data_IF_382433862774
#
_entry.id   IF_382433862774
#
_cell.length_a   1.000
_cell.length_b   1.000
_cell.length_c   1.000
_cell.angle_alpha   90.00
_cell.angle_beta   90.00
_cell.angle_gamma   90.00
#
_symmetry.space_group_name_H-M   'P 1'
#
loop_
_entity.id
_entity.type
_entity.pdbx_description
1 polymer ?
#
# COMPACT_ATOMS: atom_id res chain seq x y z
N UNK A 1 -2.95 16.26 -15.78
CA UNK A 1 -3.65 15.90 -14.84
C UNK A 1 -2.65 16.85 -13.17
N UNK A 2 -3.01 17.34 -12.69
CA UNK A 2 -2.29 17.92 -11.31
C UNK A 2 -2.01 17.15 -10.58
N UNK A 3 -0.28 17.02 -9.99
CA UNK A 3 -0.09 16.50 -9.32
C UNK A 3 -0.34 15.97 -7.75
N UNK A 4 -1.55 17.01 -7.44
CA UNK A 4 -2.36 16.99 -6.02
C UNK A 4 -3.51 16.22 -5.84
N UNK A 5 -3.80 15.29 -6.68
CA UNK A 5 -4.95 14.63 -6.30
C UNK A 5 -4.02 13.10 -6.22
N UNK A 6 -2.85 12.80 -6.68
CA UNK A 6 -1.70 11.79 -6.18
C UNK A 6 -1.69 11.87 -4.56
N UNK A 7 -0.89 13.05 -4.91
CA UNK A 7 -1.09 13.19 -3.15
C UNK A 7 -1.40 13.02 -2.37
N UNK A 8 -2.89 13.71 -2.59
CA UNK A 8 -3.84 13.38 -1.62
C UNK A 8 -3.88 11.87 -1.34
N UNK A 9 -4.42 10.99 -2.50
CA UNK A 9 -4.20 9.81 -2.55
C UNK A 9 -2.99 9.27 -1.72
N UNK A 10 -1.87 9.42 -1.65
CA UNK A 10 -0.87 8.78 -0.96
C UNK A 10 -1.13 9.35 0.97
N UNK A 11 -1.20 10.65 0.93
CA UNK A 11 -1.39 11.13 2.58
C UNK A 11 -2.83 10.26 2.59
N UNK A 12 -3.55 10.53 2.53
CA UNK A 12 -4.90 10.24 2.88
C UNK A 12 -5.10 8.60 2.91
N UNK A 13 -4.96 8.43 1.90
CA UNK A 13 -5.11 6.41 1.49
C UNK A 13 -4.08 5.73 2.09
N UNK A 14 -2.93 6.26 1.78
CA UNK A 14 -1.64 5.65 2.45
C UNK A 14 -1.55 5.84 3.99
N UNK A 15 -1.57 7.05 4.19
CA UNK A 15 -0.90 7.38 5.50
C UNK A 15 -1.99 7.01 6.83
N UNK A 16 -2.84 8.14 6.36
CA UNK A 16 -3.82 8.25 7.05
C UNK A 16 -5.03 7.31 7.48
N UNK A 17 -5.37 6.15 6.76
CA UNK A 17 -6.13 5.40 6.55
C UNK A 17 -5.48 3.76 6.48
N UNK A 18 -4.10 3.51 5.90
CA UNK A 18 -3.59 2.33 5.33
C UNK A 18 -2.53 2.28 6.63
N UNK A 19 -2.12 3.67 7.00
CA UNK A 19 -1.13 3.09 8.05
C UNK A 19 -0.10 2.76 7.26
N UNK A 20 0.55 3.19 6.16
CA UNK A 20 1.65 2.71 5.46
C UNK A 20 2.85 3.68 5.48
N UNK A 21 4.09 2.46 5.37
CA UNK A 21 5.72 3.29 5.26
C UNK A 21 5.55 4.07 3.94
N UNK A 22 6.06 5.21 3.78
CA UNK A 22 6.81 5.39 2.40
C UNK A 22 7.69 4.66 2.03
N UNK A 23 7.51 4.59 0.63
CA UNK A 23 8.27 3.35 -0.02
C UNK A 23 9.01 4.13 -1.06
N UNK A 24 9.13 5.51 -1.25
CA UNK A 24 9.80 6.20 -2.16
C UNK A 24 12.16 6.14 -1.31
N UNK A 25 12.82 6.63 -2.09
CA UNK A 25 14.70 6.79 -1.88
C UNK A 25 14.60 7.85 -2.28
N UNK A 26 15.00 9.00 -0.74
CA UNK A 26 15.36 10.07 -1.43
C UNK A 26 16.78 10.16 -0.80
N UNK A 27 17.46 9.40 -0.72
CA UNK A 27 18.93 9.43 -0.31
C UNK A 27 19.91 7.87 -0.48
N UNK A 28 21.18 7.65 -0.90
CA UNK A 28 22.07 6.47 -1.40
C UNK A 28 21.87 5.65 0.19
N UNK A 29 22.07 5.84 1.36
CA UNK A 29 21.99 5.32 2.49
C UNK A 29 21.23 4.01 2.53
N UNK A 30 21.88 3.39 4.43
CA UNK A 30 21.28 2.66 4.98
C UNK A 30 20.54 2.96 6.04
N UNK A 31 19.35 1.79 5.79
CA UNK A 31 18.44 1.97 7.49
C UNK A 31 19.17 2.12 8.74
N UNK A 32 19.24 3.41 9.35
CA UNK A 32 19.60 3.20 10.64
C UNK A 32 18.95 2.42 11.87
N UNK A 33 19.96 1.78 12.96
CA UNK A 33 19.01 0.93 13.90
C UNK A 33 17.70 1.81 14.22
N UNK A 34 18.26 2.70 14.60
CA UNK A 34 16.91 3.88 15.19
C UNK A 34 15.31 3.45 14.87
N UNK A 35 15.85 3.68 12.98
CA UNK A 35 14.56 3.75 12.18
C UNK A 35 14.32 2.32 12.21
N UNK A 36 15.03 1.56 12.22
CA UNK A 36 14.51 -0.48 11.58
C UNK A 36 14.16 -0.22 13.29
N UNK A 37 14.43 0.04 14.55
CA UNK A 37 13.67 -0.35 15.60
C UNK A 37 11.90 0.55 15.62
N UNK A 38 12.23 1.56 15.06
CA UNK A 38 10.97 2.52 15.21
C UNK A 38 9.82 1.32 14.35
N UNK A 39 10.31 1.08 12.68
CA UNK A 39 9.67 0.39 12.13
C UNK A 39 8.74 -0.56 12.89
N UNK A 40 9.71 -1.64 13.36
CA UNK A 40 9.25 -2.89 14.04
C UNK A 40 8.18 -2.83 15.26
N UNK A 41 8.46 -1.54 15.62
CA UNK A 41 7.50 -1.47 17.34
C UNK A 41 6.13 -0.22 16.56
N UNK A 42 6.00 0.29 15.42
CA UNK A 42 4.76 0.34 14.54
C UNK A 42 4.42 -1.07 14.02
N UNK A 43 5.13 -2.33 13.46
CA UNK A 43 4.46 -3.02 12.83
C UNK A 43 4.35 -4.11 14.12
N UNK A 44 4.78 -4.19 15.10
CA UNK A 44 3.88 -4.69 15.90
C UNK A 44 2.44 -3.91 16.72
N UNK A 45 2.25 -2.61 16.15
CA UNK A 45 0.59 -2.09 16.10
C UNK A 45 0.06 -2.25 14.86
N UNK A 46 0.51 -3.10 14.00
CA UNK A 46 -0.21 -3.64 12.89
C UNK A 46 0.02 -2.23 11.47
N UNK A 47 0.74 -1.48 11.72
CA UNK A 47 1.01 -0.07 11.09
C UNK A 47 2.49 -0.38 9.85
N UNK A 48 2.61 0.17 8.71
CA UNK A 48 3.69 -0.10 8.17
C UNK A 48 3.99 -1.70 7.42
N UNK A 49 2.84 -2.48 7.73
CA UNK A 49 3.17 -3.72 6.77
C UNK A 49 3.02 -3.80 5.42
N UNK A 50 3.76 -2.67 4.94
CA UNK A 50 3.86 -2.74 3.47
C UNK A 50 5.42 -2.46 3.12
N UNK A 51 6.30 -2.78 4.80
CA UNK A 51 7.80 -2.46 4.43
C UNK A 51 8.28 -3.46 4.98
N UNK A 52 9.31 -4.43 4.63
CA UNK A 52 10.11 -5.09 5.59
C UNK A 52 11.39 -4.73 6.33
N UNK A 53 11.90 -4.90 7.23
CA UNK A 53 13.44 -4.87 7.61
C UNK A 53 14.19 -5.82 7.87
N UNK A 54 13.88 -7.25 7.62
CA UNK A 54 14.60 -8.38 7.52
C UNK A 54 15.13 -9.14 6.21
N UNK A 55 14.37 -8.55 5.13
CA UNK A 55 14.95 -8.96 3.35
C UNK A 55 14.78 -10.43 3.61
N UNK A 56 13.48 -10.91 3.97
CA UNK A 56 13.45 -12.30 4.31
C UNK A 56 11.98 -12.77 3.17
N UNK A 57 11.54 -13.25 2.74
CA UNK A 57 10.26 -13.65 2.33
C UNK A 57 9.27 -14.24 2.83
N UNK A 58 9.89 -15.00 3.57
CA UNK A 58 9.42 -15.97 4.99
C UNK A 58 8.65 -15.25 5.72
N UNK A 59 9.39 -14.60 5.94
CA UNK A 59 9.15 -13.29 7.42
C UNK A 59 8.78 -12.15 7.15
N UNK A 60 8.56 -11.46 6.09
CA UNK A 60 8.02 -10.07 5.61
C UNK A 60 6.96 -10.04 5.75
N UNK A 61 5.81 -8.87 6.18
CA UNK A 61 4.65 -8.40 6.45
C UNK A 61 3.79 -9.35 5.57
N UNK A 62 3.90 -9.35 4.25
CA UNK A 62 3.14 -9.99 3.27
C UNK A 62 3.91 -11.32 2.21
N UNK A 63 3.93 -11.96 3.32
CA UNK A 63 4.38 -13.14 2.80
C UNK A 63 3.82 -14.23 2.59
N UNK A 64 2.02 -14.35 2.84
CA UNK A 64 1.39 -14.93 2.59
C UNK A 64 0.68 -14.98 1.35
N UNK A 65 1.28 -13.45 0.08
CA UNK A 65 0.76 -13.48 -1.11
C UNK A 65 1.87 -14.47 -1.96
N UNK A 66 2.66 -14.48 -1.13
CA UNK A 66 3.85 -15.74 -2.15
C UNK A 66 2.83 -17.25 -2.14
N UNK A 67 2.41 -17.55 -1.51
CA UNK A 67 1.47 -18.62 -1.19
C UNK A 67 0.18 -18.16 -1.67
N UNK A 68 0.19 -17.63 -2.03
CA UNK A 68 -1.83 -17.50 -2.26
C UNK A 68 -1.84 -17.72 -4.12
N UNK A 69 -2.59 -18.99 -4.13
CA UNK A 69 -3.05 -19.31 -5.59
C UNK A 69 -3.21 -18.42 -6.42
N UNK A 70 -4.51 -17.34 -5.84
CA UNK A 70 -4.82 -16.74 -6.28
C UNK A 70 -3.98 -15.04 -6.74
N UNK A 71 -3.12 -15.36 -6.05
CA UNK A 71 -2.03 -14.06 -6.79
C UNK A 71 -0.48 -15.13 -7.47
N UNK A 72 -0.73 -16.45 -7.99
CA UNK A 72 -0.02 -16.88 -8.83
C UNK A 72 0.53 -15.93 -9.46
N UNK A 73 -0.46 -15.75 -10.90
CA UNK A 73 0.35 -14.67 -11.77
C UNK A 73 1.07 -13.12 -11.71
N UNK A 74 1.11 -13.03 -10.08
CA UNK A 74 0.93 -11.74 -9.93
C UNK A 74 2.24 -11.80 -8.56
N UNK A 75 3.04 -13.05 -9.03
CA UNK A 75 4.16 -13.15 -7.76
C UNK A 75 5.43 -12.71 -8.56
N UNK A 76 5.68 -12.08 -10.11
CA UNK A 76 6.36 -11.54 -10.60
C UNK A 76 6.40 -10.03 -10.21
N UNK A 77 5.46 -9.47 -9.72
CA UNK A 77 4.98 -7.91 -9.31
C UNK A 77 5.18 -7.77 -7.73
N UNK A 78 4.54 -8.75 -6.71
CA UNK A 78 4.76 -9.11 -5.08
C UNK A 78 6.03 -9.92 -4.92
N UNK A 79 6.96 -8.92 -4.54
CA UNK A 79 8.24 -9.51 -4.38
C UNK A 79 9.38 -8.51 -3.40
N UNK A 80 10.33 -8.64 -3.14
CA UNK A 80 11.01 -8.16 -2.30
C UNK A 80 12.39 -6.91 -2.91
N UNK A 81 11.76 -5.65 -3.12
CA UNK A 81 12.43 -4.57 -3.47
C UNK A 81 13.23 -3.57 -2.20
N UNK A 82 14.37 -3.62 -2.55
CA UNK A 82 15.42 -3.19 -1.76
C UNK A 82 14.91 -0.99 -1.62
N UNK A 83 14.80 -1.03 -0.59
CA UNK A 83 14.86 0.85 -0.40
C UNK A 83 13.77 0.78 -0.11
N UNK A 84 13.56 2.25 0.76
CA UNK A 84 11.86 2.52 1.58
C UNK A 84 12.10 3.63 2.36
N UNK A 85 11.39 4.59 3.41
CA UNK A 85 11.31 5.14 4.03
C UNK A 85 12.89 6.37 3.71
N UNK A 86 13.12 6.64 2.68
CA UNK A 86 13.78 7.95 2.08
C UNK A 86 15.42 7.25 2.29
N UNK A 87 15.29 5.75 2.28
CA UNK A 87 16.87 4.92 2.29
C UNK A 87 16.77 3.97 0.92
N UNK A 88 18.09 4.11 0.56
CA UNK A 88 18.09 2.91 -0.76
C UNK A 88 18.67 1.31 0.11
N UNK A 89 18.80 1.21 1.11
CA UNK A 89 19.47 -0.29 1.74
C UNK A 89 18.74 -0.45 3.37
N UNK A 90 18.85 -1.73 3.13
CA UNK A 90 18.42 -2.21 4.39
C UNK A 90 16.71 -2.32 5.13
N UNK A 91 16.08 -1.98 3.87
CA UNK A 91 14.32 -1.96 3.84
C UNK A 91 13.68 -2.48 2.75
N UNK A 92 12.71 -3.09 3.02
CA UNK A 92 12.02 -3.53 1.23
C UNK A 92 11.20 -3.53 1.59
N UNK A 93 10.38 -3.43 0.25
CA UNK A 93 8.67 -2.66 -0.25
C UNK A 93 8.62 -4.22 -1.28
N UNK A 94 7.14 -4.61 -0.92
CA UNK A 94 6.27 -5.38 -1.71
C UNK A 94 6.73 -5.37 -3.46
N UNK A 95 6.65 -3.92 -4.14
CA UNK A 95 6.40 -3.83 -5.48
C UNK A 95 7.39 -2.96 -5.43
N UNK A 96 7.84 -2.57 -6.94
CA UNK A 96 9.00 -1.69 -7.52
C UNK A 96 8.30 -0.53 -7.77
N UNK A 97 6.93 -0.44 -8.01
CA UNK A 97 6.14 1.39 -7.97
C UNK A 97 4.97 1.18 -7.40
N UNK A 98 4.80 1.69 -6.83
CA UNK A 98 3.28 2.00 -5.91
C UNK A 98 3.22 3.63 -5.58
N UNK A 99 1.43 3.83 -5.47
CA UNK A 99 1.67 5.16 -4.59
C UNK A 99 2.34 5.45 -3.48
N UNK A 100 2.90 4.62 -2.53
CA UNK A 100 3.49 4.85 -1.67
C UNK A 100 5.01 5.68 -2.59
N UNK A 101 5.33 4.66 -3.50
CA UNK A 101 7.13 4.77 -3.84
C UNK A 101 6.94 6.15 -4.73
N UNK A 102 5.97 6.51 -5.22
CA UNK A 102 5.94 7.38 -6.78
C UNK A 102 4.56 8.20 -6.69
N UNK A 103 3.56 8.80 -5.80
CA UNK A 103 2.55 9.56 -5.81
C UNK A 103 1.73 8.63 -7.26
N UNK A 104 1.63 7.24 -7.48
CA UNK A 104 0.65 6.97 -8.22
C UNK A 104 -0.30 6.64 -7.72
N UNK A 105 -1.61 6.81 -8.83
CA UNK A 105 -3.12 6.43 -8.33
C UNK A 105 -2.96 4.54 -8.19
N UNK A 106 -1.97 3.72 -7.86
CA UNK A 106 -2.11 2.55 -7.33
C UNK A 106 -1.39 2.33 -6.57
N UNK A 107 -2.13 1.51 -5.70
CA UNK A 107 -1.55 0.71 -4.06
C UNK A 107 -1.05 -0.01 -4.89
N UNK A 108 0.18 -1.24 -4.44
CA UNK A 108 0.24 -2.07 -4.53
C UNK A 108 -0.20 -3.34 -3.95
N UNK A 109 -0.34 -4.58 -4.12
CA UNK A 109 -1.32 -5.79 -3.51
C UNK A 109 -1.15 -5.95 -1.47
N UNK A 110 -0.01 -5.66 -1.42
CA UNK A 110 -0.40 -5.91 0.25
C UNK A 110 -0.62 -4.21 0.60
N UNK A 111 -0.57 -3.09 -0.16
CA UNK A 111 -1.10 -2.02 0.33
C UNK A 111 -1.96 -2.29 0.47
N UNK A 112 -2.83 -2.80 -0.47
CA UNK A 112 -4.42 -2.41 -0.65
C UNK A 112 -4.60 -3.87 0.37
N UNK A 113 -4.24 -4.61 0.63
CA UNK A 113 -4.69 -5.69 1.98
C UNK A 113 -4.68 -4.69 3.37
N UNK A 114 -3.42 -4.03 3.19
CA UNK A 114 -3.48 -2.93 4.60
C UNK A 114 -4.73 -2.18 4.70
N UNK A 115 -4.94 -1.30 3.69
CA UNK A 115 -6.02 -0.22 4.01
C UNK A 115 -7.35 -0.81 3.80
N UNK A 116 -7.63 -2.13 3.19
CA UNK A 116 -9.22 -2.57 3.19
C UNK A 116 -9.20 -3.17 5.20
N UNK A 117 -8.06 -3.65 5.56
CA UNK A 117 -7.92 -4.25 7.23
C UNK A 117 -8.35 -3.11 8.13
N UNK A 118 -7.37 -1.73 7.74
CA UNK A 118 -7.60 -0.77 8.78
C UNK A 118 -9.48 -0.47 8.81
N UNK A 119 -9.68 -0.30 7.05
CA UNK A 119 -11.26 -0.13 7.35
C UNK A 119 -11.89 -0.80 7.99
N UNK A 120 -11.57 -2.09 7.75
CA UNK A 120 -13.03 -2.91 8.66
C UNK A 120 -12.73 -3.01 9.76
N UNK A 121 -11.35 -3.04 10.61
CA UNK A 121 -11.45 -2.79 11.59
C UNK A 121 -12.02 -1.27 11.82
N UNK A 122 -12.18 -0.78 12.18
CA UNK A 122 -12.31 1.11 12.52
C UNK A 122 -14.10 0.58 11.69
N UNK A 123 -14.63 -0.07 10.91
CA UNK A 123 -16.23 -0.09 11.02
C UNK A 123 -16.35 -1.59 12.15
N UNK A 124 -15.78 -1.76 12.73
CA UNK A 124 -16.26 -3.07 13.34
C UNK A 124 -16.11 -4.91 13.13
N UNK A 125 -15.59 -4.71 11.68
CA UNK A 125 -16.05 -5.63 11.00
C UNK A 125 -14.22 -6.72 10.84
N UNK A 126 -14.15 -7.99 10.91
CA UNK A 126 -13.18 -8.45 10.60
C UNK A 126 -12.56 -8.72 9.11
N UNK A 127 -11.26 -9.10 9.25
CA UNK A 127 -10.78 -9.44 7.79
C UNK A 127 -11.03 -10.59 7.46
N UNK A 128 -11.46 -10.46 5.92
CA UNK A 128 -11.58 -11.70 5.57
C UNK A 128 -11.05 -12.15 4.37
N UNK A 129 -9.66 -13.15 4.26
CA UNK A 129 -8.83 -12.95 2.83
C UNK A 129 -9.74 -13.53 0.93
N UNK A 130 -10.59 -14.44 1.86
CA UNK A 130 -11.37 -14.78 0.20
C UNK A 130 -12.10 -13.28 -0.09
N UNK A 131 -12.86 -12.51 0.75
CA UNK A 131 -13.48 -11.21 0.64
C UNK A 131 -12.74 -10.52 -0.22
N UNK A 132 -11.45 -10.28 0.45
CA UNK A 132 -10.35 -9.33 -0.34
C UNK A 132 -10.03 -10.09 -1.32
N UNK A 133 -9.62 -10.96 -1.81
CA UNK A 133 -9.35 -11.54 -2.82
C UNK A 133 -10.07 -11.60 -4.34
N UNK A 134 -11.50 -12.10 -3.85
CA UNK A 134 -12.83 -11.93 -5.02
C UNK A 134 -13.13 -10.39 -5.28
N UNK A 135 -12.61 -8.96 -4.34
CA UNK A 135 -12.92 -7.78 -4.67
C UNK A 135 -11.85 -7.09 -5.19
N UNK A 136 -10.15 -7.56 -5.14
CA UNK A 136 -9.34 -7.01 -5.51
C UNK A 136 -9.38 -6.92 -6.78
N UNK A 137 -9.68 -6.02 -7.39
CA UNK A 137 -10.36 -5.64 -8.84
C UNK A 137 -8.66 -5.16 -9.21
N UNK A 138 -7.48 -4.56 -8.85
CA UNK A 138 -6.16 -4.10 -9.39
C UNK A 138 -5.59 -5.43 -9.80
N UNK A 139 -5.86 -6.78 -8.92
CA UNK A 139 -5.28 -7.87 -9.24
C UNK A 139 -5.40 -8.45 -10.43
N UNK A 140 -6.76 -8.41 -11.08
CA UNK A 140 -7.58 -8.95 -11.75
C UNK A 140 -6.83 -7.82 -13.33
N UNK A 141 -6.51 -7.16 -13.36
CA UNK A 141 -6.38 -5.66 -14.09
C UNK A 141 -4.97 -5.66 -14.38
N UNK A 142 -3.72 -5.99 -13.52
CA UNK A 142 -2.73 -6.00 -13.69
C UNK A 142 -2.10 -7.28 -14.39
N UNK A 143 -3.10 -8.59 -14.62
CA UNK A 143 -3.06 -9.79 -15.17
C UNK A 143 -3.08 -9.72 -16.43
N UNK A 144 -3.65 -8.48 -17.14
CA UNK A 144 -4.22 -8.14 -18.88
C UNK A 144 -2.93 -7.33 -19.24
N UNK A 145 -1.80 -6.94 -18.54
CA UNK A 145 -0.40 -6.47 -19.07
C UNK A 145 -1.27 -4.49 -19.26
N UNK A 146 -2.34 -4.65 -19.15
CA UNK A 146 -3.17 -3.43 -19.32
C UNK A 146 -2.97 -2.48 -17.56
N UNK A 147 -2.20 -2.29 -17.57
CA UNK A 147 -2.15 -1.15 -16.24
C UNK A 147 -3.10 -0.78 -16.44
N UNK A 148 -4.15 -0.51 -15.66
CA UNK A 148 -5.44 0.34 -15.94
C UNK A 148 -5.73 1.68 -16.28
N UNK A 149 -5.99 1.85 -16.92
CA UNK A 149 -6.04 3.29 -17.56
C UNK A 149 -6.58 3.66 -16.41
N UNK A 150 -6.94 4.34 -15.26
CA UNK A 150 -7.78 4.67 -14.47
C UNK A 150 -9.30 5.27 -15.20
N UNK A 151 -9.94 4.62 -14.90
CA UNK A 151 -11.18 4.84 -15.56
C UNK A 151 -11.81 5.85 -14.36
N UNK A 152 -11.38 7.13 -14.64
CA UNK A 152 -12.48 8.15 -13.81
C UNK A 152 -13.67 7.61 -13.19
N UNK A 153 -14.42 7.41 -12.34
CA UNK A 153 -15.47 7.35 -11.80
C UNK A 153 -16.42 8.61 -12.72
N UNK A 154 -17.17 8.78 -13.54
CA UNK A 154 -17.78 9.37 -13.47
C UNK A 154 -18.44 10.38 -12.38
N UNK A 155 -16.78 11.54 -11.81
CA UNK A 155 -17.29 11.87 -10.61
C UNK A 155 -18.60 12.78 -10.82
N UNK A 156 -19.40 12.30 -9.73
CA UNK A 156 -20.80 13.04 -9.63
C UNK A 156 -20.42 14.58 -8.39
N UNK A 157 -19.68 15.30 -8.88
CA UNK A 157 -19.40 16.87 -7.76
C UNK A 157 -20.66 16.60 -6.50
N UNK A 158 -19.94 16.27 -5.18
CA UNK A 158 -20.47 16.48 -3.98
C UNK A 158 -21.71 17.68 -4.36
N UNK A 159 -22.72 17.44 -3.81
CA UNK A 159 -23.55 19.11 -3.61
C UNK A 159 -22.98 19.76 -3.33
N UNK A 160 -23.65 21.27 -3.21
CA UNK A 160 -22.81 22.28 -2.38
C UNK A 160 -22.74 22.08 -0.61
N UNK A 161 -22.05 22.85 -0.35
CA UNK A 161 -22.02 22.37 1.18
C UNK A 161 -23.25 23.08 1.87
N UNK A 162 -24.40 22.71 2.55
CA UNK A 162 -25.41 23.03 2.89
C UNK A 162 -24.72 24.11 4.07
N UNK A 163 -24.97 25.10 4.20
CA UNK A 163 -24.39 26.02 5.52
C UNK A 163 -25.56 26.38 5.70
N UNK A 164 -25.35 25.62 7.28
CA UNK A 164 -26.48 25.86 8.68
C UNK A 164 -25.76 27.34 8.97
N UNK A 165 -27.16 28.04 8.56
CA UNK A 165 -26.85 29.59 9.81
C UNK A 165 -27.78 29.25 10.88
N UNK A 166 -27.35 29.87 12.11
CA UNK A 166 -27.61 29.70 13.36
C UNK A 166 -28.44 31.38 13.18
#
# INVERSE_FOLDING_TARGET
MTGYENVFVHEIGGHAIGHLADCYISSGGTLSEAKKSQTLEWQALGWYQNVDVTGQKETCPWNFFFTAPEYSSYYNMVSMYEGARSTAKGIWRSEDISCMQDNRFYFDAPSRYSIVKQLKAAAGEEMNWQDFVNKDYDRNNANTGTRATFIPYDFVPLPEPVMIHD
#
